data_IF_756311202817
#
_entry.id   IF_756311202817
#
_cell.length_a   1.000
_cell.length_b   1.000
_cell.length_c   1.000
_cell.angle_alpha   90.00
_cell.angle_beta   90.00
_cell.angle_gamma   90.00
#
_symmetry.space_group_name_H-M   'P 1'
#
loop_
_entity.id
_entity.type
_entity.pdbx_description
1 polymer ?
#
# COMPACT_ATOMS: atom_id res chain seq x y z
N UNK A 1 3.73 5.71 -16.41
CA UNK A 1 4.13 5.03 -17.45
C UNK A 1 4.56 3.39 -16.47
N UNK A 2 5.37 3.09 -15.87
CA UNK A 2 5.96 2.26 -14.99
C UNK A 2 5.01 1.38 -14.64
N UNK A 3 3.51 1.81 -13.38
CA UNK A 3 2.63 1.18 -12.86
C UNK A 3 1.73 0.22 -14.02
N UNK A 4 1.71 1.23 -15.58
CA UNK A 4 0.77 0.65 -16.29
C UNK A 4 1.32 -0.78 -17.32
N UNK A 5 2.88 -0.62 -17.16
CA UNK A 5 3.86 -1.79 -17.49
C UNK A 5 3.31 -2.77 -16.85
N UNK A 6 3.60 -2.63 -15.56
CA UNK A 6 3.68 -3.67 -14.64
C UNK A 6 2.38 -4.38 -14.36
N UNK A 7 1.18 -3.68 -14.66
CA UNK A 7 -0.80 -4.13 -14.60
C UNK A 7 -0.32 -5.27 -16.10
N UNK A 8 0.15 -4.57 -17.28
CA UNK A 8 0.25 -5.32 -18.51
C UNK A 8 0.88 -6.43 -18.25
N UNK A 9 2.18 -6.38 -18.06
CA UNK A 9 3.56 -7.34 -18.49
C UNK A 9 3.04 -8.18 -17.04
N UNK A 10 2.95 -8.27 -15.71
CA UNK A 10 3.04 -8.73 -15.01
C UNK A 10 1.77 -8.91 -14.39
N UNK A 11 1.03 -8.20 -13.81
CA UNK A 11 -0.09 -8.51 -13.02
C UNK A 11 -1.09 -9.19 -14.14
N UNK A 12 -1.73 -8.89 -15.11
CA UNK A 12 -2.46 -9.54 -15.91
C UNK A 12 -2.24 -10.49 -16.42
N UNK A 13 -1.07 -10.99 -16.96
CA UNK A 13 -0.76 -12.12 -17.25
C UNK A 13 -0.74 -13.35 -15.71
N UNK A 14 -0.68 -13.00 -15.11
CA UNK A 14 -0.25 -13.81 -13.42
C UNK A 14 -2.26 -14.50 -13.44
N UNK A 15 -2.85 -13.22 -12.94
CA UNK A 15 -4.38 -13.29 -13.16
C UNK A 15 -5.25 -14.35 -13.86
N UNK A 16 -4.65 -13.89 -14.78
CA UNK A 16 -5.26 -14.81 -16.03
C UNK A 16 -4.73 -16.45 -16.06
N UNK A 17 -3.38 -16.30 -15.54
CA UNK A 17 -3.18 -18.11 -14.65
C UNK A 17 -3.84 -18.36 -13.45
N UNK A 18 -4.83 -17.86 -12.72
CA UNK A 18 -5.57 -17.96 -11.73
C UNK A 18 -4.37 -17.79 -10.42
N UNK A 19 -3.07 -17.07 -10.61
CA UNK A 19 -2.05 -16.75 -9.40
C UNK A 19 -2.65 -16.01 -8.58
N UNK A 20 -2.59 -16.12 -7.44
CA UNK A 20 -2.29 -14.87 -6.41
C UNK A 20 -1.27 -14.17 -6.53
N UNK A 21 -1.89 -12.63 -6.65
CA UNK A 21 -0.50 -11.54 -6.96
C UNK A 21 -0.30 -10.87 -5.90
N UNK A 22 0.68 -10.68 -5.42
CA UNK A 22 1.34 -10.05 -4.38
C UNK A 22 1.99 -8.82 -4.84
N UNK A 23 1.21 -7.30 -4.53
CA UNK A 23 1.93 -6.06 -4.97
C UNK A 23 2.58 -5.03 -3.60
N UNK A 24 3.59 -4.93 -3.65
CA UNK A 24 3.76 -3.95 -2.22
C UNK A 24 3.76 -2.28 -3.16
N UNK A 25 2.70 -1.94 -2.58
CA UNK A 25 2.83 -0.43 -2.55
C UNK A 25 1.48 -0.34 -4.07
N UNK A 26 0.89 -0.36 -4.18
CA UNK A 26 -0.14 -0.19 -5.45
C UNK A 26 -1.19 1.62 -5.64
N UNK A 27 -2.26 1.37 -6.04
CA UNK A 27 -2.95 2.64 -6.06
C UNK A 27 -2.97 3.50 -4.83
N UNK A 28 -3.09 3.17 -3.85
CA UNK A 28 -3.33 3.90 -2.50
C UNK A 28 -1.70 4.86 -1.74
N UNK A 29 -0.89 4.54 -2.70
CA UNK A 29 0.18 5.49 -2.36
C UNK A 29 0.16 6.18 -3.31
N UNK A 30 -0.29 6.21 -4.93
CA UNK A 30 -0.13 7.30 -5.45
C UNK A 30 -1.11 8.24 -4.59
N UNK A 31 -2.34 7.97 -4.74
CA UNK A 31 -3.21 8.63 -3.91
C UNK A 31 -2.91 9.59 -2.48
N UNK A 32 -1.89 8.68 -1.72
CA UNK A 32 -1.20 8.92 -0.38
C UNK A 32 -0.20 10.05 -0.89
N UNK A 33 0.55 9.54 -1.41
CA UNK A 33 2.10 10.86 -1.92
C UNK A 33 1.41 11.83 -2.80
N UNK A 34 0.80 11.60 -3.90
CA UNK A 34 0.98 12.76 -4.79
C UNK A 34 -0.65 13.49 -4.41
N UNK A 35 -1.57 12.72 -3.81
CA UNK A 35 -2.21 14.02 -3.96
C UNK A 35 -2.09 14.27 -2.18
N UNK A 36 -2.65 13.52 -1.47
CA UNK A 36 -2.35 14.24 0.09
C UNK A 36 -1.08 14.86 0.42
N UNK A 37 0.36 14.43 -0.32
CA UNK A 37 1.69 14.37 -0.06
C UNK A 37 1.57 16.13 -1.16
N UNK A 38 1.30 15.79 -2.11
CA UNK A 38 1.80 16.68 -3.27
C UNK A 38 0.71 17.64 -3.64
N UNK A 39 -0.54 17.42 -2.78
CA UNK A 39 -1.61 18.07 -3.63
C UNK A 39 -1.78 18.28 -5.07
N UNK A 40 -1.93 17.28 -5.49
CA UNK A 40 -2.44 17.29 -6.98
C UNK A 40 -3.34 16.70 -6.79
N UNK A 41 -4.13 17.01 -8.15
CA UNK A 41 -5.99 16.93 -8.25
C UNK A 41 -6.05 15.39 -7.79
N UNK A 42 -7.24 15.17 -7.20
CA UNK A 42 -7.44 13.55 -7.02
C UNK A 42 -8.59 13.26 -8.25
N UNK A 43 -8.79 13.92 -8.77
CA UNK A 43 -10.30 13.78 -10.43
C UNK A 43 -8.83 13.20 -11.14
N UNK A 44 -7.93 14.05 -11.56
CA UNK A 44 -6.51 13.95 -12.23
C UNK A 44 -6.20 12.43 -12.22
N UNK A 45 -6.03 12.40 -10.72
CA UNK A 45 -5.30 10.88 -10.27
C UNK A 45 -6.47 9.76 -10.36
N UNK A 46 -7.85 9.81 -10.27
CA UNK A 46 -8.75 8.67 -10.82
C UNK A 46 -8.50 8.68 -11.92
N UNK A 47 -8.76 9.30 -12.90
CA UNK A 47 -8.96 9.57 -14.30
C UNK A 47 -8.14 8.62 -14.83
N UNK A 48 -6.58 8.91 -14.50
CA UNK A 48 -5.33 8.31 -14.87
C UNK A 48 -5.47 6.65 -14.23
N UNK A 49 -5.84 6.09 -13.02
CA UNK A 49 -5.78 5.24 -12.70
C UNK A 49 -7.63 4.39 -13.54
N UNK A 50 -8.38 5.07 -13.76
CA UNK A 50 -9.58 4.32 -14.59
C UNK A 50 -9.24 4.03 -15.89
N UNK A 51 -7.94 4.48 -16.20
CA UNK A 51 -7.82 3.93 -17.55
C UNK A 51 -6.32 3.16 -17.58
N UNK A 52 -5.78 3.31 -16.60
CA UNK A 52 -4.24 2.32 -16.31
C UNK A 52 -5.16 0.70 -15.99
N UNK A 53 -5.55 0.76 -14.77
CA UNK A 53 -6.42 -0.46 -14.01
C UNK A 53 -7.78 -1.14 -14.59
N UNK A 54 -8.28 -0.45 -15.29
CA UNK A 54 -9.25 -0.87 -16.00
C UNK A 54 -10.67 -1.59 -15.32
N UNK A 55 -10.37 -2.68 -15.00
CA UNK A 55 -11.04 -3.43 -13.92
C UNK A 55 -10.71 -4.16 -12.67
N UNK A 56 -8.84 -4.20 -12.45
CA UNK A 56 -8.59 -4.62 -12.03
C UNK A 56 -8.76 -3.30 -10.49
N UNK A 57 -8.80 -4.31 -9.61
CA UNK A 57 -8.85 -4.09 -7.96
C UNK A 57 -8.80 -4.68 -7.24
N UNK A 58 -7.90 -4.59 -6.10
CA UNK A 58 -7.33 -5.41 -5.07
C UNK A 58 -8.14 -6.08 -4.23
N UNK A 59 -8.26 -7.54 -4.23
CA UNK A 59 -9.35 -8.49 -3.15
C UNK A 59 -8.77 -8.15 -2.16
N UNK A 60 -7.88 -7.61 -1.61
CA UNK A 60 -7.58 -7.89 0.04
C UNK A 60 -6.37 -6.26 0.09
N UNK A 61 -6.46 -5.65 0.61
CA UNK A 61 -5.49 -4.29 0.89
C UNK A 61 -5.26 -4.84 2.57
N UNK A 62 -3.47 -4.66 3.26
CA UNK A 62 -3.43 -4.73 3.90
C UNK A 62 -2.52 -3.43 4.35
N UNK A 63 -2.86 -2.94 5.16
CA UNK A 63 -2.23 -1.26 5.67
C UNK A 63 -1.52 -1.21 6.81
N UNK A 64 -0.03 -1.36 7.25
CA UNK A 64 0.73 -1.52 8.20
C UNK A 64 1.22 0.02 8.52
N UNK A 65 0.10 0.25 9.47
CA UNK A 65 0.73 1.94 10.24
C UNK A 65 1.85 1.27 11.19
N UNK A 66 2.37 2.47 11.58
CA UNK A 66 3.60 2.75 12.19
C UNK A 66 4.04 3.68 13.05
N UNK A 67 4.12 3.72 14.23
CA UNK A 67 4.21 4.98 14.92
C UNK A 67 5.41 5.82 14.73
N UNK A 68 5.65 6.92 14.54
CA UNK A 68 6.87 8.13 14.38
C UNK A 68 8.06 7.60 15.18
N UNK A 69 7.58 7.34 16.43
CA UNK A 69 9.21 6.75 17.03
C UNK A 69 9.88 5.55 16.00
N UNK A 70 9.07 4.36 16.20
CA UNK A 70 9.24 3.72 15.74
C UNK A 70 9.62 3.54 14.03
N UNK A 71 9.53 4.42 13.37
CA UNK A 71 9.93 4.93 12.21
C UNK A 71 11.10 5.19 12.53
N UNK A 72 11.41 6.58 12.69
CA UNK A 72 12.55 7.25 13.18
C UNK A 72 13.86 5.80 13.33
N UNK A 73 13.14 4.84 14.59
CA UNK A 73 14.24 4.35 14.95
C UNK A 73 14.58 3.23 13.67
N UNK A 74 13.58 2.72 12.95
CA UNK A 74 13.96 2.04 11.82
C UNK A 74 14.85 2.50 10.48
N UNK A 75 14.25 3.63 9.98
CA UNK A 75 15.17 4.89 9.51
C UNK A 75 16.17 5.21 9.33
N UNK A 76 16.84 5.53 11.07
CA UNK A 76 17.95 5.49 11.20
C UNK A 76 18.99 4.46 11.69
N UNK A 77 18.26 3.26 11.24
CA UNK A 77 18.94 1.76 11.43
C UNK A 77 19.24 1.22 9.90
N UNK A 78 18.98 2.15 9.12
CA UNK A 78 19.23 1.40 7.60
C UNK A 78 20.31 2.29 7.01
N UNK A 79 21.32 1.08 6.06
CA UNK A 79 21.88 1.67 6.07
C UNK A 79 22.00 2.30 4.57
N UNK A 80 21.02 1.97 3.89
CA UNK A 80 20.62 2.72 2.16
C UNK A 80 19.26 3.70 2.63
N UNK A 81 19.75 4.98 1.97
CA UNK A 81 18.51 5.92 2.06
C UNK A 81 17.89 6.34 0.45
N UNK A 82 16.88 6.00 0.55
CA UNK A 82 15.98 6.74 -0.91
C UNK A 82 15.52 7.63 -1.04
N UNK A 83 15.30 8.02 -2.50
CA UNK A 83 14.99 9.29 -2.32
C UNK A 83 13.60 10.04 -0.97
N UNK A 84 12.65 9.25 -0.78
CA UNK A 84 12.10 9.57 0.26
C UNK A 84 12.00 9.79 1.50
N UNK A 85 13.47 9.13 1.82
CA UNK A 85 13.96 9.25 3.30
C UNK A 85 14.13 11.15 3.53
N UNK A 86 14.82 11.91 2.92
CA UNK A 86 15.01 12.94 2.70
C UNK A 86 13.53 14.11 2.81
N UNK A 87 12.62 13.38 2.89
CA UNK A 87 10.71 14.28 2.83
C UNK A 87 11.00 14.88 4.55
N UNK A 88 10.51 16.60 4.74
CA UNK A 88 10.26 16.18 5.81
C UNK A 88 8.96 15.35 6.79
N UNK A 89 9.60 15.44 7.84
CA UNK A 89 8.71 14.35 8.73
C UNK A 89 6.77 14.73 8.65
N UNK A 90 6.81 15.53 8.47
CA UNK A 90 5.23 16.57 8.38
C UNK A 90 4.63 15.77 7.24
N UNK A 91 5.19 15.52 6.29
CA UNK A 91 5.34 14.84 4.73
C UNK A 91 4.82 12.70 5.11
N UNK A 92 5.63 12.50 5.78
CA UNK A 92 5.26 10.71 6.40
C UNK A 92 4.18 10.67 7.20
N UNK A 93 3.77 12.28 7.98
CA UNK A 93 2.95 11.99 8.84
C UNK A 93 1.41 11.96 8.02
N UNK A 94 1.39 13.19 6.80
CA UNK A 94 0.61 13.20 5.91
C UNK A 94 0.24 12.05 5.07
N UNK A 95 1.19 11.50 4.69
CA UNK A 95 1.04 10.32 4.03
C UNK A 95 0.52 9.21 4.49
N UNK A 96 1.12 8.69 6.07
CA UNK A 96 0.23 7.92 6.81
C UNK A 96 -0.88 8.06 6.65
N UNK A 97 -1.38 9.14 7.51
CA UNK A 97 -3.16 10.03 7.79
C UNK A 97 -3.54 9.64 6.58
N UNK A 98 -3.21 9.43 5.53
CA UNK A 98 -4.03 9.51 4.56
C UNK A 98 -4.13 8.01 4.16
N UNK A 99 -3.03 6.92 4.44
CA UNK A 99 -3.47 5.55 4.33
C UNK A 99 -4.34 4.79 5.16
N UNK A 100 -4.52 5.45 6.36
CA UNK A 100 -5.56 5.30 7.17
C UNK A 100 -6.92 6.00 6.42
N UNK A 101 -6.95 6.90 5.96
CA UNK A 101 -7.80 7.84 5.82
C UNK A 101 -8.41 7.17 4.17
N UNK A 102 -7.73 6.41 3.56
CA UNK A 102 -8.34 5.48 2.58
C UNK A 102 -8.88 4.23 2.51
N UNK A 103 -8.27 4.05 3.56
CA UNK A 103 -8.54 1.96 4.27
C UNK A 103 -9.90 2.38 5.18
N UNK A 104 -10.27 3.64 5.50
CA UNK A 104 -11.59 3.85 6.66
C UNK A 104 -12.69 3.09 5.77
N UNK A 105 -13.58 2.78 6.32
CA UNK A 105 -14.57 2.13 5.83
C UNK A 105 -14.85 1.47 4.33
N UNK A 106 -13.45 0.78 4.23
CA UNK A 106 -13.54 -0.15 2.99
C UNK A 106 -13.24 -1.50 3.49
N UNK A 107 -14.67 -2.97 3.37
CA UNK A 107 -14.57 -4.13 3.57
C UNK A 107 -13.71 -4.90 3.35
N UNK A 108 -12.43 -4.94 2.37
CA UNK A 108 -11.28 -5.56 1.71
C UNK A 108 -9.68 -4.80 2.34
N UNK A 109 -9.68 -4.07 3.54
CA UNK A 109 -8.68 -2.69 3.60
C UNK A 109 -9.13 -3.89 5.18
N UNK A 110 -7.62 -4.16 5.56
CA UNK A 110 -7.63 -4.25 6.93
C UNK A 110 -5.95 -3.53 7.25
N UNK A 111 -5.93 -2.88 8.82
CA UNK A 111 -4.79 -1.86 9.49
C UNK A 111 -4.38 -2.38 10.68
N UNK A 112 -3.24 -2.88 10.16
CA UNK A 112 -2.53 -3.37 11.41
C UNK A 112 -1.24 -2.45 12.15
N UNK A 113 -1.02 -2.32 13.33
CA UNK A 113 -0.11 -1.75 14.21
C UNK A 113 1.27 -2.52 13.87
N UNK A 114 1.76 -2.08 13.35
CA UNK A 114 3.56 -2.79 13.14
C UNK A 114 4.65 -2.24 13.79
N UNK A 115 4.19 -1.06 14.79
CA UNK A 115 4.97 -0.52 15.65
C UNK A 115 5.99 -1.75 16.32
N UNK A 116 5.88 -2.73 16.73
CA UNK A 116 6.13 -3.65 17.65
C UNK A 116 6.84 -4.46 16.30
N UNK A 117 7.71 -5.50 16.51
CA UNK A 117 8.40 -6.70 16.21
C UNK A 117 8.08 -7.63 16.62
N UNK A 118 7.01 -8.26 16.54
CA UNK A 118 6.34 -9.30 17.05
C UNK A 118 5.98 -10.43 16.27
N UNK A 119 5.86 -11.39 16.22
CA UNK A 119 5.54 -12.75 14.86
C UNK A 119 4.20 -12.80 14.71
N UNK A 120 3.32 -12.31 16.35
CA UNK A 120 1.64 -12.34 15.96
C UNK A 120 1.32 -11.82 15.14
N UNK A 121 2.07 -10.47 14.48
CA UNK A 121 1.36 -9.35 13.50
C UNK A 121 1.46 -10.28 12.21
N UNK A 122 2.42 -11.66 11.91
CA UNK A 122 2.88 -12.02 10.43
C UNK A 122 1.20 -13.35 10.36
N UNK A 123 1.21 -13.66 11.98
CA UNK A 123 0.46 -14.95 11.94
C UNK A 123 -0.94 -14.05 11.75
N UNK A 124 -1.39 -12.93 12.26
CA UNK A 124 -2.80 -12.34 11.97
C UNK A 124 -2.95 -11.92 10.31
N UNK A 125 -1.86 -11.58 9.64
CA UNK A 125 -1.99 -11.01 8.17
C UNK A 125 -2.51 -12.71 7.47
N UNK A 126 -1.50 -13.49 7.78
CA UNK A 126 -1.81 -14.96 7.10
C UNK A 126 -3.08 -15.63 6.99
N UNK A 127 -3.63 -15.33 8.59
CA UNK A 127 -5.20 -16.18 9.03
C UNK A 127 -6.35 -15.23 8.16
N UNK A 128 -6.04 -13.57 8.21
CA UNK A 128 -6.84 -13.43 6.98
C UNK A 128 -7.21 -13.73 5.55
N UNK A 129 -5.39 -13.82 5.06
CA UNK A 129 -5.16 -13.73 3.67
C UNK A 129 -5.46 -15.31 3.29
N UNK A 130 -5.28 -16.25 4.50
CA UNK A 130 -5.97 -17.88 4.02
C UNK A 130 -7.59 -17.77 4.34
N UNK A 131 -7.84 -17.27 4.96
CA UNK A 131 -9.60 -16.86 4.78
C UNK A 131 -10.48 -16.32 4.04
N UNK A 132 -9.36 -15.66 3.08
CA UNK A 132 -9.98 -14.92 1.92
C UNK A 132 -9.94 -15.70 0.45
N UNK A 133 -8.41 -16.57 0.70
CA UNK A 133 -8.47 -17.18 -0.74
C UNK A 133 -9.08 -18.73 0.04
N UNK A 134 -9.82 -19.11 0.50
CA UNK A 134 -10.00 -20.56 1.09
C UNK A 134 -9.19 -21.37 1.39
N UNK A 135 -8.48 -21.07 1.83
CA UNK A 135 -7.06 -21.99 2.15
C UNK A 135 -7.21 -22.62 3.26
N UNK A 136 -7.12 -23.94 3.42
CA UNK A 136 -7.40 -24.61 4.61
C UNK A 136 -5.80 -24.52 4.99
#
# INVERSE_FOLDING_TARGET
>A
ASRNEHIKNKIKPALKQKKVVICDRFIDSTIAYQVYGKKVDINFINNIHKKILQNIKPNLVIVLKVSTKSSRKRLKKRKTRNRYDNFAQSFYSKAQKSFIRIAKNKKNYFIFDSSYNDNTLEDKIFAIIKKRLNIK
#
